data_IF_103365976683
#
_entry.id   IF_103365976683
#
_cell.length_a   1.000
_cell.length_b   1.000
_cell.length_c   1.000
_cell.angle_alpha   90.00
_cell.angle_beta   90.00
_cell.angle_gamma   90.00
#
_symmetry.space_group_name_H-M   'P 1'
#
loop_
_entity.id
_entity.type
_entity.pdbx_description
1 polymer ?
#
# COMPACT_ATOMS: atom_id res chain seq x y z
N UNK A 1 -3.86 0.17 -17.78
CA UNK A 1 -4.21 -0.81 -16.71
C UNK A 1 -3.16 0.14 -15.97
N UNK A 2 -3.98 0.67 -15.13
CA UNK A 2 -3.08 1.44 -14.11
C UNK A 2 -2.90 0.70 -12.87
N UNK A 3 -1.99 0.20 -12.33
CA UNK A 3 -1.29 -0.94 -11.31
C UNK A 3 -1.40 0.23 -9.97
N UNK A 4 -1.43 -0.55 -8.99
CA UNK A 4 -1.04 -0.15 -7.62
C UNK A 4 -0.27 0.59 -6.99
N UNK A 5 1.24 0.71 -8.27
CA UNK A 5 2.64 1.63 -7.83
C UNK A 5 2.34 2.88 -8.56
N UNK A 6 1.36 3.06 -9.57
CA UNK A 6 0.73 4.17 -10.45
C UNK A 6 -0.03 4.86 -9.11
N UNK A 7 -1.04 4.07 -8.47
CA UNK A 7 -2.08 4.95 -7.49
C UNK A 7 -1.11 5.08 -6.13
N UNK A 8 -0.07 4.78 -6.13
CA UNK A 8 0.51 4.91 -4.52
C UNK A 8 1.22 5.94 -5.03
N UNK A 9 2.31 6.20 -6.67
CA UNK A 9 2.75 7.42 -6.81
C UNK A 9 1.59 8.43 -6.99
N UNK A 10 0.88 8.61 -7.79
CA UNK A 10 -0.18 9.61 -7.47
C UNK A 10 -0.71 10.30 -6.09
N UNK A 11 -1.17 8.99 -5.27
CA UNK A 11 -1.53 9.26 -3.93
C UNK A 11 -0.18 10.40 -3.10
N UNK A 12 0.72 9.78 -3.51
CA UNK A 12 2.01 10.46 -2.80
C UNK A 12 1.81 12.19 -3.13
N UNK A 13 2.15 11.93 -4.60
CA UNK A 13 1.89 13.50 -5.10
C UNK A 13 0.55 14.27 -4.41
N UNK A 14 -0.35 13.97 -4.68
CA UNK A 14 -1.67 14.51 -4.40
C UNK A 14 -1.27 14.93 -2.52
N UNK A 15 -0.99 13.76 -1.69
CA UNK A 15 -0.78 13.91 -0.63
C UNK A 15 0.44 15.56 -0.16
N UNK A 16 1.16 15.44 -0.99
CA UNK A 16 2.15 16.03 -1.16
C UNK A 16 1.75 17.68 -1.55
N UNK A 17 0.73 17.72 -2.08
CA UNK A 17 0.21 18.88 -2.85
C UNK A 17 -0.87 19.44 -1.78
N UNK A 18 -1.75 18.77 -1.24
CA UNK A 18 -2.47 18.88 0.09
C UNK A 18 -1.96 19.22 1.26
N UNK A 19 -0.80 19.06 1.46
CA UNK A 19 0.51 19.27 2.60
C UNK A 19 0.68 20.66 1.95
N UNK A 20 0.77 21.35 0.91
CA UNK A 20 1.20 22.88 1.07
C UNK A 20 -0.09 23.65 1.26
N UNK A 21 -1.18 23.14 1.51
CA UNK A 21 -2.21 23.92 1.39
C UNK A 21 -3.27 23.65 2.82
N UNK A 22 -3.29 22.22 3.49
CA UNK A 22 -4.18 22.33 4.80
C UNK A 22 -2.95 21.37 5.66
N UNK A 23 -3.13 21.84 6.70
CA UNK A 23 -2.04 20.78 7.73
C UNK A 23 -2.87 19.50 8.13
N UNK A 24 -1.69 18.85 8.44
CA UNK A 24 -2.57 17.50 8.79
C UNK A 24 -3.26 17.40 9.78
N UNK A 25 -4.67 16.91 10.21
CA UNK A 25 -5.07 17.09 10.95
C UNK A 25 -6.89 16.64 10.69
N UNK A 26 -7.88 17.16 11.40
CA UNK A 26 -9.16 16.26 11.27
C UNK A 26 -10.04 17.23 9.99
N UNK A 27 -9.37 18.25 9.15
CA UNK A 27 -9.83 18.47 8.28
C UNK A 27 -9.15 17.31 7.15
N UNK A 28 -8.82 16.63 6.84
CA UNK A 28 -8.08 15.27 5.81
C UNK A 28 -9.16 14.19 5.88
N UNK A 29 -9.36 14.15 7.50
CA UNK A 29 -10.80 13.03 7.14
C UNK A 29 -11.85 13.77 6.60
N UNK A 30 -12.45 14.74 6.74
CA UNK A 30 -13.38 15.68 6.12
C UNK A 30 -12.91 15.38 4.55
N UNK A 31 -11.88 15.83 4.17
CA UNK A 31 -11.82 15.82 2.48
C UNK A 31 -11.84 14.23 2.36
N UNK A 32 -11.07 13.17 3.30
CA UNK A 32 -10.86 12.13 2.41
C UNK A 32 -12.77 11.95 2.49
N UNK A 33 -13.50 11.90 3.42
CA UNK A 33 -14.86 11.65 3.22
C UNK A 33 -15.66 12.41 1.93
N UNK A 34 -15.66 13.75 1.57
CA UNK A 34 -15.85 14.74 0.70
C UNK A 34 -15.41 13.55 -0.99
N UNK A 35 -14.05 13.26 -1.03
CA UNK A 35 -13.71 12.68 -2.11
C UNK A 35 -14.03 11.36 -2.36
N UNK A 36 -14.76 10.22 -0.76
CA UNK A 36 -14.93 8.89 -1.75
C UNK A 36 -16.67 9.72 -1.59
N UNK A 37 -17.42 10.89 -1.18
CA UNK A 37 -18.69 10.61 -1.54
C UNK A 37 -19.02 11.18 -2.83
N UNK A 38 -17.56 12.27 -3.73
CA UNK A 38 -17.93 12.68 -4.36
C UNK A 38 -17.36 12.04 -5.70
N UNK A 39 -16.60 10.88 -5.51
CA UNK A 39 -16.33 10.23 -6.86
C UNK A 39 -16.87 9.36 -7.66
N UNK A 40 -17.85 9.11 -7.41
CA UNK A 40 -19.13 8.31 -7.88
C UNK A 40 -19.85 9.20 -8.93
N UNK A 41 -20.27 10.69 -7.99
CA UNK A 41 -21.14 11.19 -8.85
C UNK A 41 -20.02 12.00 -10.40
N UNK A 42 -18.94 11.79 -10.12
CA UNK A 42 -17.84 12.56 -11.13
C UNK A 42 -17.37 11.74 -12.04
N UNK A 43 -17.96 9.93 -12.16
CA UNK A 43 -17.52 8.47 -12.62
C UNK A 43 -17.94 9.02 -13.82
N UNK A 44 -18.91 9.54 -14.18
CA UNK A 44 -19.72 9.91 -15.96
C UNK A 44 -19.71 10.68 -16.66
N UNK A 45 -18.01 11.98 -15.95
CA UNK A 45 -18.14 12.59 -16.78
C UNK A 45 -17.10 12.77 -18.05
N UNK A 46 -17.45 12.62 -19.00
CA UNK A 46 -17.04 12.77 -20.13
C UNK A 46 -16.43 13.78 -20.90
N UNK A 47 -15.45 14.48 -21.43
CA UNK A 47 -14.99 15.73 -22.14
C UNK A 47 -14.95 15.60 -23.62
N UNK A 48 -15.12 14.50 -24.05
CA UNK A 48 -15.05 14.21 -25.52
C UNK A 48 -13.66 14.36 -26.06
N UNK A 49 -12.34 14.65 -25.36
CA UNK A 49 -11.64 14.62 -25.83
C UNK A 49 -10.51 13.54 -25.15
N UNK A 50 -10.13 12.63 -25.91
CA UNK A 50 -9.46 11.47 -25.87
C UNK A 50 -8.43 11.51 -24.69
N UNK A 51 -7.13 12.81 -24.60
CA UNK A 51 -6.10 12.87 -23.71
C UNK A 51 -7.14 13.64 -22.41
N UNK A 52 -7.81 14.16 -22.20
CA UNK A 52 -8.61 14.90 -21.23
C UNK A 52 -9.19 13.63 -20.39
N UNK A 53 -10.26 12.84 -21.35
CA UNK A 53 -10.71 11.82 -20.88
C UNK A 53 -9.77 10.54 -20.21
N UNK A 54 -9.30 10.19 -20.80
CA UNK A 54 -7.65 9.38 -20.37
C UNK A 54 -7.19 9.57 -18.82
N UNK A 55 -7.07 10.88 -18.54
CA UNK A 55 -6.79 11.71 -17.16
C UNK A 55 -7.56 11.40 -16.43
N UNK A 56 -8.80 12.05 -16.79
CA UNK A 56 -10.39 11.70 -16.33
C UNK A 56 -10.92 10.55 -15.47
N UNK A 57 -10.58 9.03 -16.53
CA UNK A 57 -10.29 7.96 -16.26
C UNK A 57 -9.42 7.64 -15.20
N UNK A 58 -8.53 7.82 -14.99
CA UNK A 58 -7.90 7.51 -13.67
C UNK A 58 -7.71 8.41 -12.66
N UNK A 59 -8.49 9.30 -12.60
CA UNK A 59 -8.66 9.92 -11.43
C UNK A 59 -10.07 9.03 -10.79
N UNK A 60 -11.00 9.18 -11.36
CA UNK A 60 -11.99 8.61 -10.76
C UNK A 60 -12.78 7.27 -11.60
N UNK A 61 -12.32 6.62 -12.39
CA UNK A 61 -13.06 5.33 -12.85
C UNK A 61 -13.79 5.81 -14.07
N UNK A 62 -13.89 6.15 -15.21
CA UNK A 62 -14.59 6.56 -15.95
C UNK A 62 -14.34 5.16 -17.69
N UNK A 63 -13.37 4.53 -16.90
CA UNK A 63 -13.15 3.09 -18.14
C UNK A 63 -12.76 1.91 -17.45
N UNK A 64 -13.30 1.24 -18.66
CA UNK A 64 -13.20 -0.78 -18.04
C UNK A 64 -11.90 -0.90 -17.40
N UNK A 65 -10.60 0.10 -17.97
CA UNK A 65 -9.55 -0.79 -17.37
C UNK A 65 -8.75 0.01 -16.33
N UNK A 66 -9.27 0.29 -15.94
CA UNK A 66 -8.56 1.08 -14.69
C UNK A 66 -9.26 0.69 -13.23
N UNK A 67 -8.54 -0.66 -12.53
CA UNK A 67 -8.32 -1.02 -11.22
C UNK A 67 -8.67 -0.11 -10.22
N UNK A 68 -7.80 1.34 -10.54
CA UNK A 68 -7.38 2.10 -8.97
C UNK A 68 -7.67 3.34 -9.76
N UNK A 69 -8.46 3.95 -9.48
CA UNK A 69 -8.65 5.15 -9.68
C UNK A 69 -8.42 5.84 -8.15
N UNK A 70 -7.62 7.69 -8.30
CA UNK A 70 -6.52 7.81 -7.66
C UNK A 70 -7.92 8.58 -6.32
N UNK A 71 -8.82 8.87 -6.96
CA UNK A 71 -9.88 9.73 -5.43
C UNK A 71 -10.60 8.95 -4.66
N UNK A 72 -11.04 7.43 -5.52
CA UNK A 72 -11.81 6.62 -4.31
C UNK A 72 -10.78 6.17 -3.17
N UNK A 73 -9.64 5.90 -3.78
CA UNK A 73 -8.51 5.10 -3.16
C UNK A 73 -7.76 6.20 -2.29
N UNK A 74 -7.76 7.56 -2.41
CA UNK A 74 -6.88 8.06 -1.64
C UNK A 74 -7.84 8.54 -0.37
N UNK A 75 -8.67 7.95 0.08
CA UNK A 75 -9.27 8.17 1.33
C UNK A 75 -7.97 7.50 2.39
N UNK A 76 -7.31 5.88 2.00
CA UNK A 76 -6.91 5.07 2.52
C UNK A 76 -5.10 5.78 3.17
N UNK A 77 -4.91 6.37 2.19
CA UNK A 77 -3.66 6.93 2.37
C UNK A 77 -3.71 8.93 3.26
N UNK A 78 -4.58 9.39 3.35
CA UNK A 78 -5.19 10.14 3.90
C UNK A 78 -5.77 10.20 5.23
N UNK A 79 -6.45 8.85 5.27
CA UNK A 79 -6.28 8.79 6.83
C UNK A 79 -5.03 8.24 7.81
N UNK A 80 -4.73 7.54 6.46
CA UNK A 80 -2.84 6.44 7.14
C UNK A 80 -2.62 7.56 7.57
N UNK A 81 -2.71 9.03 7.05
CA UNK A 81 -1.73 10.52 7.59
C UNK A 81 -2.27 11.13 8.43
N UNK A 82 -3.46 11.03 9.16
CA UNK A 82 -4.38 11.51 9.98
C UNK A 82 -3.54 10.86 11.36
N UNK A 83 -4.14 9.19 10.92
CA UNK A 83 -3.28 8.30 11.93
C UNK A 83 -2.47 8.77 12.49
N UNK A 84 -0.89 8.96 11.63
CA UNK A 84 0.14 8.86 11.33
C UNK A 84 0.69 9.82 12.56
N UNK A 85 0.54 10.70 11.95
CA UNK A 85 0.30 12.66 12.35
C UNK A 85 -0.27 11.78 14.20
N UNK A 86 -1.11 11.74 14.18
CA UNK A 86 -1.47 11.22 15.31
C UNK A 86 -0.82 10.47 16.24
N UNK A 87 -0.04 9.75 15.65
CA UNK A 87 1.15 8.50 16.40
C UNK A 87 2.38 9.63 16.93
N UNK A 88 3.00 10.34 16.19
CA UNK A 88 4.02 11.03 15.67
C UNK A 88 3.56 12.19 17.36
N UNK A 89 3.04 12.49 17.45
CA UNK A 89 2.43 13.46 18.17
C UNK A 89 2.55 12.84 19.96
N UNK A 90 2.49 11.81 19.65
CA UNK A 90 1.73 10.84 20.91
C UNK A 90 2.50 10.56 21.80
N UNK A 91 2.30 11.01 23.39
CA UNK A 91 3.34 10.82 24.32
C UNK A 91 3.04 9.14 25.11
N UNK A 92 1.92 8.69 24.53
CA UNK A 92 1.03 7.09 24.72
C UNK A 92 0.88 6.12 23.01
N UNK A 93 2.07 6.15 22.51
CA UNK A 93 0.92 5.55 21.09
C UNK A 93 0.56 4.35 21.09
N UNK A 94 0.79 3.05 21.96
CA UNK A 94 0.25 2.02 22.69
C UNK A 94 -1.47 2.61 23.11
N UNK A 95 -1.41 3.71 23.50
CA UNK A 95 -3.19 3.90 23.75
C UNK A 95 -3.83 4.33 22.36
N UNK A 96 -3.39 5.31 22.24
CA UNK A 96 -3.62 6.11 20.59
C UNK A 96 -3.86 5.06 19.85
N UNK A 97 -3.20 3.99 19.02
CA UNK A 97 -3.30 2.63 18.44
C UNK A 97 -4.29 2.32 19.05
N UNK A 98 -4.45 1.71 20.52
CA UNK A 98 -5.51 1.15 20.71
C UNK A 98 -6.96 2.22 20.36
N UNK A 99 -7.24 3.40 20.91
CA UNK A 99 -8.28 3.89 20.51
C UNK A 99 -8.47 3.74 18.75
N UNK A 100 -7.51 3.91 18.42
CA UNK A 100 -8.12 4.34 16.70
C UNK A 100 -8.15 2.39 16.21
N UNK A 101 -7.46 1.59 16.81
CA UNK A 101 -7.54 0.37 16.33
C UNK A 101 -9.60 0.12 16.82
N UNK A 102 -9.75 0.17 17.89
CA UNK A 102 -11.27 -0.18 18.39
C UNK A 102 -12.15 0.50 17.71
N UNK A 103 -12.35 2.04 17.46
CA UNK A 103 -12.89 2.30 16.61
C UNK A 103 -13.03 1.67 15.12
N UNK A 104 -11.86 1.44 14.52
CA UNK A 104 -11.84 1.01 12.98
C UNK A 104 -11.96 -0.56 13.25
N UNK A 105 -11.96 -0.87 14.12
CA UNK A 105 -13.00 -2.71 14.30
C UNK A 105 -14.35 -2.39 14.29
N UNK A 106 -15.00 -1.45 15.42
CA UNK A 106 -16.16 -1.33 15.06
C UNK A 106 -16.44 -0.71 13.52
N UNK A 107 -15.72 0.15 12.92
CA UNK A 107 -16.11 0.69 11.28
C UNK A 107 -16.13 -0.53 10.50
N UNK A 108 -15.17 -1.37 10.56
CA UNK A 108 -15.33 -2.41 10.34
C UNK A 108 -16.24 -3.27 10.23
N UNK A 109 -16.67 -3.97 11.45
CA UNK A 109 -18.00 -4.88 11.60
C UNK A 109 -19.43 -3.85 11.51
N UNK A 110 -19.34 -2.59 11.38
CA UNK A 110 -20.32 -1.80 10.77
C UNK A 110 -20.32 -1.99 9.21
N UNK A 111 -19.34 -1.58 9.01
CA UNK A 111 -19.05 -1.85 7.25
C UNK A 111 -19.85 -3.39 6.73
N UNK A 112 -18.89 -4.59 7.27
CA UNK A 112 -19.21 -5.49 6.97
C UNK A 112 -20.87 -6.06 7.22
N UNK A 113 -21.63 -5.29 8.13
CA UNK A 113 -22.93 -5.92 8.27
C UNK A 113 -23.97 -4.98 7.59
N UNK A 114 -23.49 -3.73 7.18
CA UNK A 114 -23.67 -3.13 5.76
C UNK A 114 -23.85 -3.85 4.23
N UNK A 115 -22.92 -4.09 4.07
CA UNK A 115 -22.32 -5.32 3.13
C UNK A 115 -23.53 -6.45 2.90
N UNK A 116 -23.75 -6.84 3.95
CA UNK A 116 -24.26 -8.38 4.02
C UNK A 116 -25.76 -7.82 3.84
N UNK A 117 -26.40 -6.58 4.37
CA UNK A 117 -27.78 -6.48 4.90
C UNK A 117 -28.19 -5.81 3.19
N UNK A 118 -27.22 -5.13 2.33
CA UNK A 118 -27.59 -4.61 0.83
C UNK A 118 -27.54 -5.99 -0.18
N UNK A 119 -27.29 -6.72 0.53
CA UNK A 119 -26.48 -8.19 -0.34
C UNK A 119 -25.54 -7.53 -1.71
N UNK A 120 -24.54 -6.42 -1.53
CA UNK A 120 -23.74 -5.36 -2.22
C UNK A 120 -23.20 -7.23 -3.12
N UNK A 121 -22.98 -7.37 -4.53
CA UNK A 121 -22.51 -8.07 -5.23
C UNK A 121 -20.68 -7.78 -5.15
N UNK A 122 -20.39 -8.41 -5.12
CA UNK A 122 -18.39 -8.35 -5.06
C UNK A 122 -17.70 -8.44 -6.37
N UNK A 123 -18.67 -7.99 -7.24
CA UNK A 123 -18.18 -8.43 -8.45
C UNK A 123 -16.77 -7.75 -8.59
N UNK A 124 -15.45 -8.04 -9.16
CA UNK A 124 -14.41 -7.28 -9.28
C UNK A 124 -14.43 -5.97 -9.69
N UNK A 125 -15.64 -5.43 -10.79
CA UNK A 125 -15.37 -4.17 -11.35
C UNK A 125 -16.13 -3.39 -10.12
N UNK A 126 -16.93 -3.92 -9.32
CA UNK A 126 -17.59 -3.31 -8.06
C UNK A 126 -16.54 -3.07 -7.22
N UNK A 127 -15.48 -3.89 -6.90
CA UNK A 127 -14.16 -3.91 -5.90
C UNK A 127 -13.76 -2.78 -6.27
N UNK A 128 -13.03 -2.82 -7.28
CA UNK A 128 -12.07 -1.35 -7.63
C UNK A 128 -12.67 0.04 -8.43
N UNK A 129 -13.96 0.19 -8.57
CA UNK A 129 -14.70 1.45 -8.63
C UNK A 129 -14.42 1.80 -7.36
N UNK A 130 -14.79 1.26 -5.43
CA UNK A 130 -14.32 1.35 -4.47
C UNK A 130 -15.98 2.30 -4.32
N UNK A 131 -16.85 1.71 -4.09
CA UNK A 131 -18.47 2.00 -3.78
C UNK A 131 -18.08 2.54 -2.09
N UNK A 132 -18.47 3.69 -1.78
CA UNK A 132 -18.50 4.59 -0.77
C UNK A 132 -19.17 3.35 0.78
N UNK A 133 -20.02 2.36 0.46
CA UNK A 133 -20.44 1.19 0.90
C UNK A 133 -19.02 0.79 1.65
N UNK A 134 -18.07 0.40 0.83
CA UNK A 134 -16.66 -0.65 1.54
C UNK A 134 -15.82 -0.01 1.92
N UNK A 135 -16.24 1.30 2.10
CA UNK A 135 -15.10 2.07 2.81
C UNK A 135 -14.93 1.66 3.74
N UNK A 136 -15.89 2.23 4.71
CA UNK A 136 -15.72 1.86 6.09
C UNK A 136 -14.96 0.62 6.95
N UNK A 137 -15.53 -1.00 5.95
CA UNK A 137 -14.78 -1.75 5.96
C UNK A 137 -13.82 -2.26 5.96
N UNK A 138 -13.15 -1.70 4.38
CA UNK A 138 -11.66 -1.38 4.04
C UNK A 138 -10.86 -0.91 5.30
N UNK A 139 -11.54 -0.16 5.08
CA UNK A 139 -10.35 1.48 6.80
C UNK A 139 -10.70 0.87 7.59
N UNK A 140 -11.65 0.00 7.84
CA UNK A 140 -11.92 -0.21 9.27
C UNK A 140 -10.51 -1.87 9.44
N UNK A 141 -11.06 -2.51 8.69
CA UNK A 141 -10.26 -3.67 9.09
C UNK A 141 -8.62 -3.18 8.40
N UNK A 142 -8.03 -2.34 7.63
CA UNK A 142 -6.54 -1.72 7.69
C UNK A 142 -6.30 -0.78 9.16
N UNK A 143 -7.06 -0.22 9.41
CA UNK A 143 -6.11 0.25 10.61
C UNK A 143 -6.55 -0.57 12.16
N UNK A 144 -7.46 -1.47 12.02
CA UNK A 144 -7.64 -2.36 12.90
C UNK A 144 -6.42 -3.50 12.74
N UNK A 145 -5.89 -4.08 11.63
CA UNK A 145 -4.83 -4.73 11.15
C UNK A 145 -3.73 -3.92 11.94
N UNK A 146 -3.24 -2.72 11.88
CA UNK A 146 -1.88 -1.73 11.96
C UNK A 146 -1.99 -1.81 13.70
N UNK A 147 -3.22 -1.92 14.28
CA UNK A 147 -3.37 -2.34 15.98
C UNK A 147 -3.00 -3.47 16.16
N UNK A 148 -3.60 -4.83 15.45
CA UNK A 148 -3.35 -5.93 16.10
C UNK A 148 -1.88 -6.28 15.74
N UNK A 149 -0.80 -5.82 14.85
CA UNK A 149 0.40 -5.74 14.62
C UNK A 149 1.00 -5.42 15.77
N UNK A 150 0.58 -3.93 16.58
CA UNK A 150 1.40 -3.31 17.04
C UNK A 150 1.15 -4.27 18.52
N UNK A 151 -0.17 -4.61 19.07
CA UNK A 151 -0.29 -5.20 20.15
C UNK A 151 0.74 -6.88 20.10
N UNK A 152 0.76 -7.19 19.06
CA UNK A 152 1.41 -8.93 18.74
C UNK A 152 2.88 -8.28 18.61
N UNK A 153 3.52 -7.25 17.84
CA UNK A 153 5.00 -6.67 18.23
C UNK A 153 5.53 -6.48 19.72
N UNK A 154 4.11 -5.75 20.51
CA UNK A 154 4.61 -5.60 22.25
C UNK A 154 4.86 -6.82 22.56
N UNK A 155 3.79 -7.79 22.30
CA UNK A 155 3.63 -9.21 23.26
C UNK A 155 4.77 -10.41 22.46
N UNK A 156 5.27 -10.46 21.42
CA UNK A 156 6.00 -11.09 20.77
C UNK A 156 7.75 -10.96 20.85
N UNK A 157 8.25 -10.51 21.78
CA UNK A 157 9.69 -9.40 22.34
C UNK A 157 10.73 -10.73 20.82
N UNK A 158 11.56 -9.87 20.21
CA UNK A 158 12.29 -10.92 19.27
C UNK A 158 12.27 -12.62 18.93
N UNK A 159 11.25 -13.15 19.13
CA UNK A 159 11.06 -14.26 18.48
C UNK A 159 11.28 -15.04 17.50
N UNK A 160 12.55 -15.30 16.89
CA UNK A 160 12.76 -16.21 15.29
C UNK A 160 11.69 -15.83 14.18
N UNK A 161 10.50 -15.88 14.29
CA UNK A 161 9.83 -15.96 13.35
C UNK A 161 9.17 -13.82 12.82
N UNK A 162 9.57 -13.54 14.13
CA UNK A 162 9.22 -12.14 14.15
C UNK A 162 10.08 -11.30 13.08
N UNK A 163 11.36 -11.84 13.13
CA UNK A 163 12.35 -11.52 12.72
C UNK A 163 12.51 -11.54 10.98
N UNK A 164 11.83 -12.27 10.36
CA UNK A 164 11.44 -12.37 9.04
C UNK A 164 10.46 -11.77 8.53
N UNK A 165 9.43 -11.35 9.41
CA UNK A 165 8.12 -9.88 8.75
C UNK A 165 9.06 -8.69 9.36
N UNK A 166 9.81 -8.44 10.62
CA UNK A 166 10.29 -6.89 10.52
C UNK A 166 11.44 -7.04 9.11
N UNK A 167 11.93 -7.86 8.66
CA UNK A 167 12.70 -7.94 7.11
C UNK A 167 11.84 -7.97 5.90
N UNK A 168 10.92 -8.07 5.56
CA UNK A 168 9.85 -8.00 5.00
C UNK A 168 9.36 -6.69 5.15
N UNK A 169 8.95 -5.93 6.46
CA UNK A 169 8.08 -4.68 6.72
C UNK A 169 9.32 -3.51 6.28
N UNK A 170 10.65 -3.77 6.68
CA UNK A 170 11.51 -2.81 6.51
C UNK A 170 12.06 -2.43 5.23
N UNK A 171 11.53 -3.61 4.02
CA UNK A 171 11.80 -3.30 2.59
C UNK A 171 10.42 -3.91 2.06
N UNK A 172 9.39 -3.16 2.28
CA UNK A 172 8.22 -3.90 1.73
C UNK A 172 8.05 -3.13 0.06
N UNK A 173 8.52 -1.98 -0.29
CA UNK A 173 8.51 -1.59 -1.87
C UNK A 173 9.77 -2.59 -2.65
N UNK A 174 10.56 -3.13 -1.77
CA UNK A 174 11.49 -3.72 -2.56
C UNK A 174 10.60 -5.52 -3.08
N UNK A 175 9.81 -5.94 -1.56
CA UNK A 175 9.63 -6.97 -1.66
C UNK A 175 8.10 -6.99 -2.51
N UNK A 176 7.31 -5.98 -2.51
CA UNK A 176 6.66 -5.77 -3.56
C UNK A 176 6.74 -5.66 -5.34
N UNK A 177 7.40 -4.69 -5.58
CA UNK A 177 8.54 -4.74 -6.86
C UNK A 177 8.86 -6.02 -7.31
N UNK A 178 9.34 -7.03 -6.48
CA UNK A 178 10.04 -7.95 -7.08
C UNK A 178 8.31 -9.23 -6.91
N UNK A 179 7.53 -9.27 -6.19
CA UNK A 179 6.44 -9.79 -5.91
C UNK A 179 5.35 -9.48 -7.40
N UNK A 180 5.12 -8.22 -7.82
CA UNK A 180 4.40 -8.07 -8.97
C UNK A 180 5.66 -8.60 -10.53
N UNK A 181 6.47 -8.54 -10.47
CA UNK A 181 7.12 -8.80 -11.57
C UNK A 181 6.83 -10.04 -12.03
N UNK A 182 7.01 -11.01 -10.63
CA UNK A 182 6.73 -12.64 -10.89
C UNK A 182 5.31 -12.91 -11.25
N UNK A 183 4.19 -11.99 -10.57
CA UNK A 183 3.57 -12.18 -11.36
C UNK A 183 2.89 -11.78 -12.67
N UNK A 184 3.48 -10.91 -13.11
CA UNK A 184 3.49 -10.40 -14.24
C UNK A 184 3.56 -11.26 -15.26
N UNK A 185 4.67 -11.80 -14.85
CA UNK A 185 5.68 -12.97 -15.55
C UNK A 185 4.88 -14.60 -15.39
N UNK A 186 3.93 -14.67 -14.50
CA UNK A 186 3.70 -16.14 -14.21
C UNK A 186 2.34 -16.26 -15.16
N UNK A 187 1.31 -14.75 -15.02
CA UNK A 187 0.08 -14.18 -15.70
C UNK A 187 0.57 -14.70 -17.28
N UNK A 188 2.06 -13.73 -17.95
CA UNK A 188 2.06 -14.04 -19.27
C UNK A 188 2.66 -15.55 -19.67
N UNK A 189 3.27 -16.48 -19.34
CA UNK A 189 3.76 -17.86 -19.18
C UNK A 189 2.29 -18.81 -19.10
N UNK A 190 1.56 -18.96 -18.03
CA UNK A 190 0.94 -19.65 -17.18
C UNK A 190 -0.58 -19.40 -17.50
N UNK A 191 -0.75 -18.01 -17.80
CA UNK A 191 -2.49 -17.82 -18.25
C UNK A 191 -3.16 -18.03 -17.03
N UNK A 192 -3.18 -17.60 -15.50
CA UNK A 192 -3.71 -18.02 -14.88
C UNK A 192 -5.61 -17.82 -14.83
N UNK A 193 -5.66 -16.77 -15.75
CA UNK A 193 -7.46 -16.82 -15.87
C UNK A 193 -7.94 -18.19 -16.84
N UNK A 194 -7.20 -18.67 -16.87
CA UNK A 194 -8.20 -19.88 -17.59
C UNK A 194 -7.76 -21.27 -16.71
N UNK A 195 -7.29 -21.08 -15.41
CA UNK A 195 -6.93 -21.66 -14.52
C UNK A 195 -8.13 -22.13 -13.66
N UNK A 196 -8.67 -23.73 -13.14
CA UNK A 196 -9.36 -23.67 -12.02
C UNK A 196 -8.89 -23.27 -10.47
N UNK A 197 -9.70 -23.24 -9.84
CA UNK A 197 -9.40 -22.51 -8.40
C UNK A 197 -8.03 -23.00 -7.80
N UNK A 198 -8.14 -24.96 -7.87
CA UNK A 198 -7.00 -25.47 -7.20
C UNK A 198 -5.40 -25.13 -7.92
N UNK A 199 -5.22 -25.34 -8.60
CA UNK A 199 -4.02 -24.62 -9.68
C UNK A 199 -3.88 -23.12 -9.70
N UNK A 200 -5.16 -22.55 -9.08
CA UNK A 200 -4.74 -20.96 -9.14
C UNK A 200 -4.25 -20.93 -7.48
N UNK A 201 -4.19 -21.68 -6.83
CA UNK A 201 -4.48 -21.89 -5.29
C UNK A 201 -2.50 -22.62 -5.27
N UNK A 202 -2.21 -23.19 -5.96
CA UNK A 202 -1.10 -23.57 -5.88
C UNK A 202 -0.06 -22.63 -6.24
N UNK A 203 -0.61 -22.40 -7.72
CA UNK A 203 0.17 -21.36 -8.57
C UNK A 203 0.65 -19.75 -7.44
N UNK A 204 -0.30 -19.59 -6.53
CA UNK A 204 -0.34 -18.40 -5.57
C UNK A 204 0.70 -18.35 -4.55
N UNK A 205 0.71 -20.13 -3.94
CA UNK A 205 1.86 -20.14 -2.82
C UNK A 205 2.94 -20.34 -3.54
N UNK A 206 2.81 -20.75 -4.67
CA UNK A 206 4.28 -21.04 -5.21
C UNK A 206 5.04 -19.61 -5.70
N UNK A 207 4.23 -18.20 -6.41
CA UNK A 207 4.47 -17.34 -6.14
C UNK A 207 5.00 -16.36 -5.28
N UNK A 208 4.52 -16.72 -3.76
CA UNK A 208 4.71 -15.88 -2.61
C UNK A 208 5.95 -17.30 -2.48
N UNK A 209 6.45 -17.98 -2.64
CA UNK A 209 7.76 -18.61 -1.92
C UNK A 209 8.76 -18.16 -3.13
N UNK A 210 8.01 -18.09 -4.32
CA UNK A 210 9.42 -17.25 -5.34
C UNK A 210 10.03 -16.31 -4.63
N UNK A 211 8.95 -15.27 -4.62
CA UNK A 211 9.09 -14.06 -4.01
C UNK A 211 10.00 -13.53 -2.46
N UNK A 212 9.55 -14.89 -1.98
CA UNK A 212 10.46 -14.55 -0.92
C UNK A 212 12.06 -14.65 -1.13
N UNK A 213 12.22 -16.12 -1.98
CA UNK A 213 13.44 -16.40 -2.63
C UNK A 213 14.49 -15.65 -3.26
N UNK A 214 13.60 -15.25 -3.65
CA UNK A 214 14.14 -14.23 -4.87
C UNK A 214 14.89 -12.41 -3.86
N UNK A 215 13.85 -11.95 -3.47
CA UNK A 215 14.09 -10.58 -2.49
C UNK A 215 15.36 -11.52 -1.44
N UNK A 216 15.12 -12.52 -0.83
CA UNK A 216 16.44 -12.99 -0.12
C UNK A 216 17.64 -12.76 -1.31
N UNK A 217 17.58 -13.63 -2.19
CA UNK A 217 19.03 -13.70 -3.47
C UNK A 217 19.27 -12.80 -3.61
N UNK A 218 18.36 -11.58 -4.11
CA UNK A 218 18.74 -10.12 -4.23
C UNK A 218 19.68 -9.29 -3.23
N UNK A 219 19.00 -9.64 -1.97
CA UNK A 219 19.58 -9.18 -1.17
C UNK A 219 21.17 -9.32 -0.51
N UNK A 220 21.31 -10.77 -1.20
CA UNK A 220 22.79 -11.74 -0.66
C UNK A 220 23.67 -11.07 -1.70
N UNK A 221 23.53 -10.26 -2.81
CA UNK A 221 23.73 -9.73 -4.13
C UNK A 221 24.46 -8.42 -3.67
N UNK A 222 23.52 -7.33 -3.31
CA UNK A 222 23.57 -6.04 -2.50
C UNK A 222 24.42 -6.10 -1.33
N UNK A 223 24.32 -7.00 -0.33
CA UNK A 223 24.95 -7.02 0.60
C UNK A 223 26.82 -8.09 0.24
N UNK A 224 27.15 -8.50 -0.94
CA UNK A 224 28.28 -8.53 -1.15
C UNK A 224 28.71 -7.77 -1.99
N UNK A 225 28.18 -6.54 -2.90
CA UNK A 225 28.60 -5.52 -3.78
C UNK A 225 29.39 -4.32 -2.86
N UNK A 226 28.62 -4.17 -1.81
CA UNK A 226 29.13 -3.25 -0.96
C UNK A 226 30.25 -3.53 0.28
N UNK A 227 30.45 -4.51 0.56
CA UNK A 227 31.90 -5.56 1.09
C UNK A 227 32.88 -5.58 0.56
N UNK A 228 32.61 -5.34 -1.21
CA UNK A 228 33.96 -5.58 -1.84
C UNK A 228 34.51 -3.68 -2.23
N UNK A 229 33.88 -3.13 -2.31
CA UNK A 229 33.73 -1.58 -2.56
C UNK A 229 34.11 -0.43 -1.14
N UNK A 230 34.16 -1.58 0.43
CA UNK A 230 34.66 -0.87 1.16
C UNK A 230 35.83 -1.66 1.66
N UNK A 231 36.14 -2.42 0.81
CA UNK A 231 37.47 -3.65 1.12
C UNK A 231 38.80 -2.65 -0.12
N UNK A 232 37.98 -2.02 -1.17
CA UNK A 232 38.47 -0.86 -1.68
C UNK A 232 39.37 0.35 -1.26
N UNK A 233 38.41 1.11 -0.27
CA UNK A 233 38.63 2.03 0.57
C UNK A 233 39.61 1.47 1.41
N UNK A 234 39.52 0.76 2.12
CA UNK A 234 41.00 -0.03 3.28
C UNK A 234 42.42 -0.61 2.32
N UNK A 235 42.08 -1.21 1.71
CA UNK A 235 43.52 -1.31 0.74
C UNK A 235 44.18 -0.23 0.14
N UNK A 236 43.25 0.97 0.34
CA UNK A 236 43.97 2.46 -0.96
C UNK A 236 45.03 2.68 0.44
N UNK A 237 46.64 2.34 0.13
CA UNK A 237 48.06 3.20 1.12
C UNK A 237 47.27 4.76 1.37
N UNK A 238 47.07 5.27 2.45
CA UNK A 238 47.14 6.85 3.23
C UNK A 238 48.54 7.28 2.22
N UNK A 239 48.02 8.23 1.52
CA UNK A 239 49.31 8.77 0.46
C UNK A 239 49.64 9.84 2.19
N UNK A 240 51.29 9.76 2.11
CA UNK A 240 51.90 10.86 3.24
C UNK A 240 51.46 12.20 2.45
N UNK A 241 50.85 12.70 3.08
CA UNK A 241 50.46 14.15 3.15
C UNK A 241 52.34 14.60 3.69
N UNK A 242 52.72 15.50 2.44
CA UNK A 242 53.75 16.09 2.64
C UNK A 242 52.92 17.36 3.34
N UNK A 243 53.95 17.90 4.60
CA UNK A 243 53.78 19.37 4.89
C UNK A 243 54.70 20.06 4.07
N UNK A 244 54.05 20.71 3.00
CA UNK A 244 54.64 22.07 2.28
C UNK A 244 55.10 23.03 3.09
N UNK A 245 56.08 23.46 3.14
CA UNK A 245 56.43 24.45 4.02
C UNK A 245 56.19 25.97 2.91
#
# INVERSE_FOLDING_TARGET
MIDILQLAGSSLILMAALREVVLVGPAWLVIAAGVVLVAPILQDVITGLAIVDALLAMLWSNADNVFYPVFPWAVFPLVGAVVGDALVKARDRPLILRRTGVVALAAFVAGVAVIVATSTTLDDLTYWRLPPILVPAILGFTVAWVWLCDVVARRGGQRFGLGVIYGWSARVTTMCFVHWLIVAWGIAFVGFRVMDLGPVLVAAVAVVIATIFVSRWWRSLVGRGGRIGMRAWIDEPARPILPDG
#
